data_IF_005772461837
#
_entry.id   IF_005772461837
#
_cell.length_a   1.000
_cell.length_b   1.000
_cell.length_c   1.000
_cell.angle_alpha   90.00
_cell.angle_beta   90.00
_cell.angle_gamma   90.00
#
_symmetry.space_group_name_H-M   'P 1'
#
loop_
_entity.id
_entity.type
_entity.pdbx_description
1 polymer ?
#
# COMPACT_ATOMS: atom_id res chain seq x y z
N UNK A 1 -8.10 19.34 -0.12
CA UNK A 1 -7.03 19.22 -0.96
C UNK A 1 -6.09 17.47 -1.03
N UNK A 2 -6.11 17.24 0.84
CA UNK A 2 -5.91 16.11 1.03
C UNK A 2 -7.45 15.27 0.08
N UNK A 3 -7.50 14.20 -0.70
CA UNK A 3 -8.46 13.21 -1.43
C UNK A 3 -8.73 13.57 -2.67
N UNK A 4 -7.86 14.82 -3.15
CA UNK A 4 -8.58 15.01 -4.80
C UNK A 4 -8.17 13.55 -5.81
N UNK A 5 -9.01 12.97 -6.00
CA UNK A 5 -9.48 11.43 -6.75
C UNK A 5 -8.29 12.14 -8.39
N UNK A 6 -8.84 13.14 -8.96
CA UNK A 6 -7.96 13.54 -10.48
C UNK A 6 -6.67 13.64 -9.67
N UNK A 7 -6.14 14.49 -8.98
CA UNK A 7 -4.92 14.53 -8.40
C UNK A 7 -4.08 13.60 -8.34
N UNK A 8 -4.44 12.52 -7.52
CA UNK A 8 -4.23 11.37 -7.26
C UNK A 8 -4.14 10.51 -8.63
N UNK A 9 -4.39 10.71 -9.63
CA UNK A 9 -4.65 9.74 -10.49
C UNK A 9 -3.93 10.11 -11.51
N UNK A 10 -3.72 11.50 -11.93
CA UNK A 10 -2.04 12.03 -12.61
C UNK A 10 -1.09 12.10 -11.67
N UNK A 11 -0.88 12.05 -10.71
CA UNK A 11 0.34 11.51 -9.67
C UNK A 11 0.49 9.93 -10.34
N UNK A 12 -0.10 8.90 -10.03
CA UNK A 12 0.07 7.76 -10.17
C UNK A 12 0.04 7.42 -11.84
N UNK A 13 -0.27 8.11 -12.74
CA UNK A 13 -0.21 8.14 -14.57
C UNK A 13 1.08 8.59 -14.50
N UNK A 14 1.75 9.35 -13.66
CA UNK A 14 3.15 10.04 -14.11
C UNK A 14 4.11 9.20 -13.21
N UNK A 15 4.00 8.32 -12.62
CA UNK A 15 4.79 7.39 -11.91
C UNK A 15 5.19 5.70 -12.68
N UNK A 16 3.91 5.49 -13.04
CA UNK A 16 3.70 4.56 -13.75
C UNK A 16 4.20 4.54 -15.24
N UNK A 17 3.90 5.67 -15.60
CA UNK A 17 4.44 5.50 -16.90
C UNK A 17 6.22 5.22 -17.25
N UNK A 18 6.72 5.48 -16.12
CA UNK A 18 8.33 5.27 -16.42
C UNK A 18 9.08 4.44 -15.14
N UNK A 19 7.90 3.73 -14.68
CA UNK A 19 8.54 2.34 -13.72
C UNK A 19 7.85 0.82 -14.72
N UNK A 20 8.57 0.30 -13.89
CA UNK A 20 8.52 -1.07 -13.59
C UNK A 20 7.74 -1.69 -12.59
N UNK A 21 6.40 -2.50 -13.24
CA UNK A 21 5.20 -2.79 -12.09
C UNK A 21 5.95 -3.78 -11.62
N UNK A 22 5.88 -4.24 -10.42
CA UNK A 22 5.66 -5.89 -9.87
C UNK A 22 5.04 -5.84 -8.83
N UNK A 23 4.14 -6.36 -9.06
CA UNK A 23 3.10 -7.10 -7.74
C UNK A 23 3.58 -8.56 -6.85
N UNK A 24 3.91 -8.07 -5.26
CA UNK A 24 4.55 -8.78 -4.67
C UNK A 24 3.71 -9.20 -3.69
N UNK A 25 4.05 -10.53 -3.63
CA UNK A 25 2.54 -11.50 -2.27
C UNK A 25 3.62 -12.07 -1.50
N UNK A 26 2.85 -12.35 -0.42
CA UNK A 26 3.76 -12.98 0.99
C UNK A 26 3.58 -11.81 2.14
N UNK A 27 3.63 -12.12 3.63
CA UNK A 27 3.74 -11.43 4.70
C UNK A 27 5.19 -10.78 4.36
N UNK A 28 4.60 -9.39 5.34
CA UNK A 28 6.11 -8.69 5.75
C UNK A 28 7.78 -9.31 6.33
N UNK A 29 8.45 -9.38 5.68
CA UNK A 29 9.90 -10.16 5.60
C UNK A 29 10.05 -9.45 7.49
N UNK A 30 9.88 -8.27 7.29
CA UNK A 30 10.06 -7.18 9.20
C UNK A 30 9.22 -8.34 10.26
N UNK A 31 8.32 -8.95 10.11
CA UNK A 31 7.44 -9.66 11.05
C UNK A 31 7.45 -10.91 10.88
N UNK A 32 8.12 -11.77 10.00
CA UNK A 32 8.24 -13.31 9.77
C UNK A 32 8.15 -14.34 11.06
N UNK A 33 9.33 -13.42 12.37
CA UNK A 33 9.62 -14.20 13.37
C UNK A 33 8.85 -13.61 14.19
N UNK A 34 7.92 -12.79 14.33
CA UNK A 34 6.74 -12.52 15.25
C UNK A 34 5.93 -12.90 16.19
N UNK A 35 5.34 -13.54 15.26
CA UNK A 35 4.28 -14.31 15.36
C UNK A 35 3.12 -13.21 15.23
N UNK A 36 3.17 -12.44 14.42
CA UNK A 36 2.40 -11.32 13.72
C UNK A 36 2.45 -11.82 12.60
N UNK A 37 1.25 -12.05 11.74
CA UNK A 37 1.10 -12.29 10.39
C UNK A 37 1.20 -10.99 9.40
N UNK A 38 0.35 -9.99 10.35
CA UNK A 38 0.57 -8.23 9.50
C UNK A 38 1.28 -7.38 10.97
N UNK A 39 1.59 -5.96 10.00
CA UNK A 39 1.48 -4.92 10.24
C UNK A 39 0.49 -4.52 11.40
N UNK A 40 0.75 -3.54 12.60
CA UNK A 40 -0.61 -3.46 13.41
C UNK A 40 -1.39 -1.92 12.80
N UNK A 41 -0.48 -1.23 11.79
CA UNK A 41 -1.37 -0.23 10.84
C UNK A 41 -2.18 -0.32 10.15
N UNK A 42 -2.07 -1.83 9.68
CA UNK A 42 -2.97 -2.20 8.53
C UNK A 42 -4.50 -2.48 8.74
N UNK A 43 -4.03 -3.13 10.15
CA UNK A 43 -5.52 -3.44 10.96
C UNK A 43 -6.59 -2.21 11.21
N UNK A 44 -5.82 -0.95 11.30
CA UNK A 44 -6.88 0.26 11.68
C UNK A 44 -7.42 0.53 10.39
N UNK A 45 -7.02 -0.03 9.39
CA UNK A 45 -7.51 0.36 8.02
C UNK A 45 -8.83 -0.81 7.64
N UNK A 46 -8.97 -1.95 8.51
CA UNK A 46 -9.78 -2.75 8.04
C UNK A 46 -11.32 -3.01 9.14
N UNK A 47 -11.27 -1.86 10.28
CA UNK A 47 -12.47 -1.64 11.12
C UNK A 47 -13.35 -0.31 10.86
N UNK A 48 -12.80 0.18 9.75
CA UNK A 48 -13.11 1.58 9.38
C UNK A 48 -14.41 1.33 8.16
N UNK A 49 -14.88 0.43 7.73
CA UNK A 49 -15.98 -0.05 6.66
C UNK A 49 -17.43 -0.31 7.89
#
# INVERSE_FOLDING_TARGET
MFGDQAVAAAMIDRVVHRADVLTLKGASYRVRNRGIETLPSTRSQDTAH
#
